data_IF_564069058850
#
_entry.id   IF_564069058850
#
_cell.length_a   1.000
_cell.length_b   1.000
_cell.length_c   1.000
_cell.angle_alpha   90.00
_cell.angle_beta   90.00
_cell.angle_gamma   90.00
#
_symmetry.space_group_name_H-M   'P 1'
#
loop_
_entity.id
_entity.type
_entity.pdbx_description
1 polymer ?
#
# COMPACT_ATOMS: atom_id res chain seq x y z
N UNK A 1 34.02 66.17 -33.89
CA UNK A 1 33.77 65.20 -35.24
C UNK A 1 33.02 63.92 -33.90
N UNK A 2 31.47 63.77 -33.80
CA UNK A 2 31.18 62.93 -32.82
C UNK A 2 31.10 61.53 -33.25
N UNK A 3 31.41 60.70 -32.52
CA UNK A 3 31.19 59.04 -32.79
C UNK A 3 29.31 58.78 -31.83
N UNK A 4 29.11 58.30 -33.26
CA UNK A 4 27.63 57.77 -32.82
C UNK A 4 27.42 56.27 -32.26
N UNK A 5 26.74 56.07 -31.26
CA UNK A 5 27.14 55.02 -30.71
C UNK A 5 25.40 54.38 -30.76
N UNK A 6 25.81 52.89 -31.52
CA UNK A 6 24.51 52.17 -32.00
C UNK A 6 23.86 51.82 -30.93
N UNK A 7 23.10 51.52 -30.37
CA UNK A 7 22.39 51.18 -29.20
C UNK A 7 21.92 49.70 -29.99
N UNK A 8 21.55 48.29 -30.03
CA UNK A 8 21.15 46.97 -30.50
C UNK A 8 20.05 47.26 -28.99
N UNK A 9 18.72 46.99 -29.10
CA UNK A 9 17.82 46.71 -28.58
C UNK A 9 17.42 45.44 -28.75
N UNK A 10 18.34 44.27 -28.03
CA UNK A 10 18.01 42.78 -28.17
C UNK A 10 16.34 42.44 -27.29
N UNK A 11 15.87 42.50 -27.97
CA UNK A 11 13.93 42.23 -27.55
C UNK A 11 14.14 40.61 -27.68
N UNK A 12 13.66 39.90 -26.14
CA UNK A 12 13.77 38.63 -26.01
C UNK A 12 12.04 38.05 -26.21
N UNK A 13 11.67 37.37 -27.23
CA UNK A 13 10.46 36.78 -27.43
C UNK A 13 10.25 35.91 -26.29
N UNK A 14 9.55 36.39 -24.90
CA UNK A 14 8.71 34.87 -24.33
C UNK A 14 8.08 34.44 -25.18
N UNK A 15 8.27 33.20 -25.20
CA UNK A 15 7.55 32.35 -26.27
C UNK A 15 6.37 31.58 -24.59
N UNK A 16 5.05 32.13 -24.52
CA UNK A 16 4.82 31.31 -23.41
C UNK A 16 4.11 30.28 -24.15
N UNK A 17 4.37 29.11 -24.01
CA UNK A 17 4.28 27.86 -24.09
C UNK A 17 2.67 27.98 -22.90
N UNK A 18 1.55 28.03 -24.39
CA UNK A 18 0.17 28.00 -23.85
C UNK A 18 0.15 26.09 -23.59
N UNK A 19 0.02 26.01 -21.99
CA UNK A 19 -0.36 24.50 -21.71
C UNK A 19 -1.78 24.48 -22.19
N UNK A 20 -2.09 23.10 -22.61
CA UNK A 20 -3.64 23.03 -23.50
C UNK A 20 -4.25 23.00 -21.99
N UNK A 21 -5.15 23.70 -22.14
CA UNK A 21 -6.59 23.95 -21.56
C UNK A 21 -7.57 22.98 -21.40
N UNK A 22 -7.09 22.61 -19.67
CA UNK A 22 -8.10 21.72 -19.13
C UNK A 22 -9.23 21.90 -19.46
N UNK A 23 -9.80 20.87 -20.05
CA UNK A 23 -11.33 21.51 -20.42
C UNK A 23 -12.29 20.99 -18.87
N UNK A 24 -12.87 22.30 -18.71
CA UNK A 24 -13.62 22.35 -17.12
C UNK A 24 -14.86 21.88 -17.61
N UNK A 25 -14.68 20.37 -17.03
CA UNK A 25 -15.84 19.40 -16.76
C UNK A 25 -16.44 20.60 -15.48
N UNK A 26 -17.48 20.87 -15.86
CA UNK A 26 -18.56 21.67 -14.92
C UNK A 26 -19.55 21.12 -14.10
N UNK A 27 -18.25 20.47 -13.30
CA UNK A 27 -19.23 19.95 -11.47
C UNK A 27 -19.64 21.05 -10.96
N UNK A 28 -21.09 20.81 -10.76
CA UNK A 28 -22.05 21.64 -10.14
C UNK A 28 -22.24 20.76 -8.90
N UNK A 29 -20.83 20.08 -8.14
CA UNK A 29 -20.88 19.38 -6.87
C UNK A 29 -19.65 18.74 -6.14
N UNK A 30 -18.58 20.03 -6.15
CA UNK A 30 -17.35 19.51 -5.86
C UNK A 30 -17.75 19.78 -4.45
N UNK A 31 -17.27 18.72 -3.81
CA UNK A 31 -16.68 18.74 -2.25
C UNK A 31 -15.16 19.07 -2.05
N UNK A 32 -14.51 20.75 -1.39
CA UNK A 32 -13.68 20.47 -1.21
C UNK A 32 -13.42 19.68 0.30
N UNK A 33 -11.95 19.23 0.06
CA UNK A 33 -11.74 18.61 1.63
C UNK A 33 -10.74 19.02 2.14
N UNK A 34 -9.92 19.87 3.00
CA UNK A 34 -8.95 20.30 3.63
C UNK A 34 -8.52 19.09 4.75
N UNK A 35 -6.58 18.75 4.26
CA UNK A 35 -6.17 17.72 4.54
C UNK A 35 -4.66 18.53 5.33
N UNK A 36 -4.78 18.03 6.63
CA UNK A 36 -3.37 19.33 7.56
C UNK A 36 -2.50 18.20 7.02
N UNK A 37 -1.26 18.82 6.68
CA UNK A 37 -0.03 18.12 6.42
C UNK A 37 1.05 17.65 6.99
N UNK A 38 1.17 17.37 7.67
CA UNK A 38 2.30 16.66 8.66
C UNK A 38 3.65 17.66 8.55
N UNK A 39 3.97 17.84 9.99
CA UNK A 39 5.50 18.72 10.02
C UNK A 39 5.54 20.33 9.73
N UNK A 40 4.69 21.20 8.96
CA UNK A 40 4.78 22.10 8.80
C UNK A 40 2.81 22.95 8.84
N UNK A 41 2.55 22.27 9.44
CA UNK A 41 0.98 22.68 9.97
C UNK A 41 -0.14 23.21 8.82
N UNK A 42 0.55 23.20 7.40
CA UNK A 42 0.33 23.24 5.99
C UNK A 42 -1.02 22.49 6.12
N UNK A 43 -2.07 23.78 4.68
CA UNK A 43 -3.31 22.77 4.39
C UNK A 43 -3.32 22.28 2.91
N UNK A 44 -3.72 21.18 2.58
CA UNK A 44 -3.76 21.16 1.01
C UNK A 44 -5.45 20.99 1.01
N UNK A 45 -5.65 21.12 -0.22
CA UNK A 45 -7.37 21.23 -0.97
C UNK A 45 -7.12 19.75 -1.55
N UNK A 46 -8.18 18.88 -1.37
CA UNK A 46 -8.52 17.38 -2.04
C UNK A 46 -10.30 18.20 -2.70
N UNK A 47 -10.26 18.09 -3.71
CA UNK A 47 -11.55 18.36 -4.42
C UNK A 47 -12.02 16.62 -4.58
N UNK A 48 -13.24 16.26 -4.25
CA UNK A 48 -14.72 15.29 -4.36
C UNK A 48 -15.39 15.99 -5.75
N UNK A 49 -15.31 14.95 -6.96
CA UNK A 49 -16.67 15.50 -7.71
C UNK A 49 -17.38 14.03 -8.13
N UNK A 50 -18.05 14.26 -7.30
CA UNK A 50 -18.70 13.13 -6.96
C UNK A 50 -18.12 11.57 -7.03
N UNK A 51 -17.64 10.73 -8.09
CA UNK A 51 -16.56 9.44 -7.77
C UNK A 51 -15.45 10.25 -8.60
N UNK A 52 -15.37 10.88 -8.91
CA UNK A 52 -13.85 11.67 -8.83
C UNK A 52 -13.64 12.41 -8.13
N UNK A 53 -11.66 12.39 -8.00
CA UNK A 53 -10.89 12.64 -6.67
C UNK A 53 -9.83 13.87 -7.75
N UNK A 54 -10.04 15.08 -7.64
CA UNK A 54 -8.55 15.63 -8.44
C UNK A 54 -7.21 16.42 -7.24
N UNK A 55 -6.55 15.58 -7.74
CA UNK A 55 -5.49 16.09 -6.46
C UNK A 55 -3.83 15.97 -7.24
N UNK A 56 -2.85 17.20 -7.56
CA UNK A 56 -1.88 16.54 -8.00
C UNK A 56 -1.09 16.01 -7.14
N UNK A 57 -1.23 16.38 -5.79
CA UNK A 57 -0.45 15.01 -4.79
C UNK A 57 -1.31 13.50 -4.64
N UNK A 58 -1.90 13.23 -5.14
CA UNK A 58 -2.38 11.84 -5.41
C UNK A 58 -2.47 11.19 -6.95
N UNK A 59 -1.17 11.07 -7.80
CA UNK A 59 -0.71 11.34 -9.01
C UNK A 59 -0.58 9.28 -8.76
N UNK A 60 -0.62 8.76 -7.47
CA UNK A 60 -0.65 7.30 -7.44
C UNK A 60 -1.75 6.88 -7.68
N UNK A 61 -2.88 7.61 -7.34
CA UNK A 61 -4.49 7.16 -7.97
C UNK A 61 -4.86 7.02 -9.27
N UNK A 62 -4.04 8.71 -9.77
CA UNK A 62 -4.13 9.18 -11.20
C UNK A 62 -4.00 7.72 -11.89
N UNK A 63 -2.69 7.90 -11.85
CA UNK A 63 -1.50 6.66 -12.73
C UNK A 63 -2.32 5.05 -12.58
N UNK A 64 -2.94 4.92 -12.00
CA UNK A 64 -3.90 3.37 -11.64
C UNK A 64 -4.84 2.84 -12.39
N UNK A 65 -5.71 3.90 -12.98
CA UNK A 65 -6.71 3.81 -13.63
C UNK A 65 -7.03 3.81 -14.93
N UNK A 66 -5.46 4.21 -15.22
CA UNK A 66 -5.65 4.35 -16.79
C UNK A 66 -4.17 3.57 -17.88
N UNK A 67 -4.55 2.85 -19.28
CA UNK A 67 -3.37 2.26 -19.46
C UNK A 67 -2.23 3.12 -19.72
N UNK A 68 -2.43 4.49 -20.23
CA UNK A 68 -1.41 5.30 -20.80
C UNK A 68 -0.83 6.05 -19.55
N UNK A 69 0.63 6.52 -19.80
CA UNK A 69 1.37 6.81 -18.94
C UNK A 69 1.09 8.56 -18.28
N UNK A 70 0.45 9.13 -19.23
CA UNK A 70 -0.40 10.51 -19.15
C UNK A 70 -0.97 10.65 -17.74
N UNK A 71 -0.75 11.51 -16.63
CA UNK A 71 -1.30 11.48 -15.61
C UNK A 71 -2.54 12.55 -16.17
N UNK A 72 -3.89 12.70 -16.02
CA UNK A 72 -4.70 12.99 -16.61
C UNK A 72 -5.54 13.88 -15.58
N UNK A 73 -5.56 14.12 -14.03
CA UNK A 73 -5.47 14.55 -12.98
C UNK A 73 -7.06 13.78 -12.29
N UNK A 74 -7.23 12.96 -12.47
CA UNK A 74 -8.60 12.18 -12.46
C UNK A 74 -8.39 10.88 -11.83
N UNK A 75 -9.14 9.97 -11.47
CA UNK A 75 -9.50 8.96 -10.01
C UNK A 75 -10.70 8.42 -10.25
N UNK A 76 -11.29 7.35 -11.04
CA UNK A 76 -12.16 6.66 -11.04
C UNK A 76 -12.42 6.06 -9.76
N UNK A 77 -13.14 6.41 -8.74
CA UNK A 77 -13.58 6.12 -7.51
C UNK A 77 -14.64 4.67 -7.38
N UNK A 78 -15.80 4.83 -8.41
CA UNK A 78 -16.84 3.27 -8.50
C UNK A 78 -16.23 2.17 -8.05
N UNK A 79 -16.81 1.70 -7.52
CA UNK A 79 -16.49 0.18 -6.94
C UNK A 79 -15.21 0.16 -6.30
N UNK A 80 -15.01 1.09 -5.10
CA UNK A 80 -14.47 0.95 -4.08
C UNK A 80 -13.82 0.27 -3.14
N UNK A 81 -14.22 -1.09 -4.14
CA UNK A 81 -13.94 -2.40 -2.95
C UNK A 81 -14.59 -2.69 -2.12
N UNK A 82 -15.83 -2.44 -2.05
CA UNK A 82 -17.10 -3.00 -1.09
C UNK A 82 -17.28 -4.49 -0.88
N UNK A 83 -17.34 -4.79 0.45
CA UNK A 83 -17.56 -6.49 0.50
C UNK A 83 -16.27 -6.85 0.53
N UNK A 84 -14.86 -6.40 0.29
CA UNK A 84 -13.62 -7.01 0.57
C UNK A 84 -13.28 -6.66 1.60
N UNK A 85 -11.88 -7.51 2.10
CA UNK A 85 -10.99 -7.25 3.17
C UNK A 85 -9.46 -7.27 3.11
N UNK A 86 -9.15 -6.15 3.43
CA UNK A 86 -7.47 -5.89 3.59
C UNK A 86 -7.29 -5.85 4.49
N UNK A 87 -6.63 -7.27 5.10
CA UNK A 87 -5.64 -7.69 6.06
C UNK A 87 -4.03 -6.52 6.04
N UNK A 88 -4.19 -5.78 6.79
CA UNK A 88 -2.77 -5.41 6.68
C UNK A 88 -1.82 -5.51 7.91
N UNK A 89 -0.64 -6.49 7.49
CA UNK A 89 0.58 -7.35 8.71
C UNK A 89 1.44 -5.88 8.61
N UNK A 90 1.57 -5.11 9.91
CA UNK A 90 2.59 -4.31 9.66
C UNK A 90 2.63 -3.73 11.26
N UNK A 91 2.98 -2.17 11.39
CA UNK A 91 2.78 -2.11 12.79
C UNK A 91 1.69 -1.55 13.73
N UNK A 92 1.22 -1.92 13.01
CA UNK A 92 -0.70 -1.25 13.49
C UNK A 92 -1.00 -0.17 12.41
N UNK A 93 -1.95 0.17 12.82
CA UNK A 93 -3.66 1.04 12.18
C UNK A 93 -3.99 1.69 13.11
N UNK A 94 -3.38 3.17 12.88
CA UNK A 94 -4.78 4.30 13.57
C UNK A 94 -6.22 4.50 13.34
N UNK A 95 -6.63 3.41 13.97
CA UNK A 95 -8.28 3.32 13.35
C UNK A 95 -8.67 4.78 13.69
N UNK A 96 -8.69 5.99 14.45
CA UNK A 96 -9.10 7.11 14.45
C UNK A 96 -8.96 7.98 14.03
N UNK A 97 -8.30 7.73 12.28
CA UNK A 97 -7.65 8.53 11.53
C UNK A 97 -8.83 8.79 10.28
N UNK A 98 -9.39 10.11 10.42
CA UNK A 98 -10.52 10.33 9.37
C UNK A 98 -10.47 9.62 8.00
N UNK A 99 -9.34 9.04 7.37
CA UNK A 99 -8.63 8.72 6.59
C UNK A 99 -10.00 6.97 6.27
N UNK A 100 -10.23 6.42 7.60
CA UNK A 100 -11.39 5.41 7.74
C UNK A 100 -12.39 5.60 8.28
N UNK A 101 -12.94 6.70 8.80
CA UNK A 101 -14.20 7.33 9.31
C UNK A 101 -14.88 6.81 8.34
N UNK A 102 -16.49 6.02 9.13
CA UNK A 102 -17.50 6.04 8.66
C UNK A 102 -18.48 7.26 8.63
N UNK A 103 -19.52 7.39 8.01
CA UNK A 103 -20.61 8.08 7.76
C UNK A 103 -21.30 8.35 9.53
N UNK A 104 -21.49 7.50 10.36
CA UNK A 104 -21.69 7.55 11.67
C UNK A 104 -20.60 7.34 12.83
N UNK A 105 -19.61 8.18 11.79
CA UNK A 105 -18.52 8.20 13.18
C UNK A 105 -17.98 7.23 13.68
N UNK A 106 -18.15 5.83 13.12
CA UNK A 106 -17.45 4.47 13.48
C UNK A 106 -15.86 4.54 12.52
N UNK A 107 -15.72 3.48 12.65
CA UNK A 107 -14.18 3.46 12.01
C UNK A 107 -13.84 1.94 10.79
N UNK A 108 -13.63 1.86 9.66
CA UNK A 108 -13.71 1.11 8.86
C UNK A 108 -12.40 0.18 8.90
N UNK A 109 -11.47 0.71 10.02
CA UNK A 109 -10.56 -0.39 10.63
C UNK A 109 -11.11 -1.34 11.24
N UNK A 110 -11.34 -2.44 11.36
CA UNK A 110 -11.73 -3.64 12.21
C UNK A 110 -10.29 -4.13 13.18
N UNK A 111 -10.42 -3.98 14.30
CA UNK A 111 -9.41 -4.38 15.55
C UNK A 111 -9.29 -6.03 14.95
N UNK A 112 -8.13 -6.32 14.99
CA UNK A 112 -7.51 -7.51 14.55
C UNK A 112 -6.42 -8.31 15.41
N UNK A 113 -5.21 -7.93 15.37
CA UNK A 113 -4.26 -8.67 16.16
C UNK A 113 -3.05 -8.16 16.23
N UNK A 114 -2.52 -7.82 17.68
CA UNK A 114 -0.76 -7.92 18.06
C UNK A 114 -0.25 -8.67 18.57
N UNK A 115 0.69 -9.28 17.84
CA UNK A 115 1.90 -10.25 18.39
C UNK A 115 2.72 -9.42 19.05
N UNK A 116 3.08 -7.86 18.73
CA UNK A 116 4.54 -7.44 19.51
C UNK A 116 4.46 -7.60 20.90
N UNK A 117 3.52 -8.13 21.32
CA UNK A 117 3.68 -8.41 22.75
C UNK A 117 4.48 -9.63 23.04
N UNK A 118 4.68 -10.27 22.31
CA UNK A 118 5.92 -11.85 22.26
C UNK A 118 6.92 -10.94 22.39
N UNK A 119 8.00 -11.91 23.21
CA UNK A 119 9.32 -12.04 23.86
C UNK A 119 10.35 -11.93 22.98
N UNK A 120 10.30 -11.96 21.07
CA UNK A 120 10.89 -12.37 20.42
C UNK A 120 10.99 -10.06 19.73
N UNK A 121 9.96 -9.95 20.28
CA UNK A 121 9.80 -8.14 20.09
C UNK A 121 9.64 -7.17 21.24
N UNK A 122 10.05 -7.67 21.82
CA UNK A 122 9.76 -6.70 23.05
C UNK A 122 8.13 -6.54 23.42
N UNK A 123 8.29 -5.44 24.43
CA UNK A 123 6.69 -4.97 24.78
C UNK A 123 6.98 -3.83 23.87
N UNK A 124 5.46 -3.99 23.23
CA UNK A 124 4.79 -2.97 22.54
C UNK A 124 4.21 -1.50 23.52
N UNK A 125 4.45 -0.68 23.15
CA UNK A 125 4.28 0.62 23.65
C UNK A 125 2.12 1.06 22.84
N UNK A 126 1.49 0.11 22.72
CA UNK A 126 0.32 0.79 22.27
C UNK A 126 -0.59 1.45 22.53
N UNK A 127 -1.04 3.00 22.14
CA UNK A 127 -1.40 4.11 22.43
C UNK A 127 -3.04 4.11 23.20
N UNK A 128 -3.29 3.23 22.65
CA UNK A 128 -4.52 2.46 23.75
C UNK A 128 -4.36 1.67 24.35
N UNK A 129 -4.99 1.78 25.42
CA UNK A 129 -4.57 1.23 27.28
C UNK A 129 -5.03 0.07 27.03
N UNK A 130 -6.37 -0.62 26.19
CA UNK A 130 -6.73 -2.31 26.20
C UNK A 130 -6.28 -2.94 24.70
N UNK A 131 -5.62 -3.92 25.29
CA UNK A 131 -5.11 -4.64 24.39
C UNK A 131 -6.24 -5.68 23.59
N UNK A 132 -7.31 -5.93 24.09
CA UNK A 132 -8.26 -7.07 24.07
C UNK A 132 -9.30 -6.14 23.17
N UNK A 133 -9.82 -5.15 23.21
CA UNK A 133 -11.14 -4.63 22.40
C UNK A 133 -10.62 -3.38 21.63
N UNK A 134 -9.12 -2.74 21.76
CA UNK A 134 -9.19 -1.91 20.73
C UNK A 134 -7.67 -1.89 19.58
N UNK A 135 -7.75 -1.82 18.98
CA UNK A 135 -6.80 -2.03 17.36
C UNK A 135 -5.55 -1.79 17.97
N UNK A 136 -4.55 -2.03 17.89
CA UNK A 136 -3.16 -1.62 18.37
C UNK A 136 -3.16 -0.83 17.66
N UNK A 137 -3.14 0.54 17.91
CA UNK A 137 -2.36 1.89 16.81
C UNK A 137 -0.75 2.28 16.84
N UNK A 138 -0.24 2.68 15.81
CA UNK A 138 0.93 2.69 15.25
C UNK A 138 1.49 3.38 16.60
N UNK A 139 2.67 3.16 16.93
CA UNK A 139 3.59 3.45 18.07
C UNK A 139 3.84 5.34 17.48
N UNK A 140 3.23 6.34 18.48
CA UNK A 140 3.68 7.78 18.52
C UNK A 140 5.26 7.67 18.88
N UNK A 141 6.08 7.07 18.13
CA UNK A 141 7.40 7.61 17.95
C UNK A 141 8.12 8.40 17.03
N UNK A 142 9.24 9.04 17.83
CA UNK A 142 9.88 9.63 16.43
C UNK A 142 11.06 8.85 15.47
N UNK A 143 10.70 7.60 15.52
CA UNK A 143 11.67 6.65 14.47
C UNK A 143 10.53 6.52 13.49
N UNK A 144 11.53 6.19 12.58
CA UNK A 144 10.89 6.71 11.03
C UNK A 144 10.02 5.23 10.95
N UNK A 145 9.85 4.65 11.58
CA UNK A 145 9.07 3.09 11.41
C UNK A 145 7.39 3.67 11.94
N UNK A 146 7.39 4.53 12.65
CA UNK A 146 6.08 5.46 13.14
C UNK A 146 5.47 5.50 12.42
N UNK A 147 4.12 4.82 12.39
CA UNK A 147 2.80 5.25 11.39
C UNK A 147 3.10 4.86 9.95
N UNK A 148 3.79 3.67 9.82
CA UNK A 148 4.40 3.26 8.53
C UNK A 148 2.83 2.05 8.29
N UNK A 149 2.63 1.23 9.11
CA UNK A 149 1.52 0.48 8.57
C UNK A 149 -0.72 1.84 8.67
N UNK A 150 0.09 2.92 9.23
CA UNK A 150 -1.27 3.60 9.27
C UNK A 150 -1.30 3.97 7.89
N UNK A 151 0.09 4.55 6.89
CA UNK A 151 0.24 4.58 5.92
C UNK A 151 -0.03 3.99 4.84
N UNK A 152 0.12 2.44 5.51
CA UNK A 152 -0.13 1.65 4.17
C UNK A 152 -1.51 1.00 4.25
N UNK A 153 -2.44 1.08 4.94
CA UNK A 153 -3.57 1.11 5.11
C UNK A 153 -4.67 2.29 4.42
N UNK A 154 -3.67 3.57 4.33
CA UNK A 154 -4.69 4.34 4.19
C UNK A 154 -4.21 4.80 2.62
N UNK A 155 -3.29 4.46 1.78
CA UNK A 155 -3.09 4.27 0.32
C UNK A 155 -3.83 2.73 0.19
N UNK A 156 -3.96 1.70 0.62
CA UNK A 156 -4.77 0.77 0.26
C UNK A 156 -6.19 1.09 -0.08
N UNK A 157 -7.06 1.31 1.24
CA UNK A 157 -8.13 1.39 1.30
C UNK A 157 -8.43 3.15 2.21
N UNK A 158 -7.71 4.22 2.25
CA UNK A 158 -7.93 5.25 2.86
C UNK A 158 -9.27 5.55 1.99
N UNK A 159 -10.15 6.95 3.14
CA UNK A 159 -11.39 7.48 2.06
C UNK A 159 -11.03 9.02 0.96
N UNK A 160 -9.79 9.13 1.00
CA UNK A 160 -9.35 10.36 0.40
C UNK A 160 -8.47 9.62 -0.72
N UNK A 161 -7.23 8.99 -0.23
CA UNK A 161 -6.47 8.87 -0.53
C UNK A 161 -6.09 7.30 -1.20
N UNK A 162 -7.18 6.24 -0.74
CA UNK A 162 -6.82 5.06 -0.75
C UNK A 162 -8.17 4.73 -2.33
N UNK A 163 -6.81 3.72 -2.70
CA UNK A 163 -7.46 2.90 -4.22
C UNK A 163 -8.93 2.26 -3.65
N UNK A 164 -8.91 1.36 -2.74
CA UNK A 164 -10.21 1.24 -2.25
C UNK A 164 -11.16 1.31 -1.46
N UNK A 165 -11.59 2.61 -1.24
CA UNK A 165 -12.26 3.81 -0.10
C UNK A 165 -12.93 2.94 0.89
N UNK A 166 -13.89 1.88 -0.19
CA UNK A 166 -14.84 1.10 0.97
C UNK A 166 -14.65 -0.28 1.19
N UNK A 167 -13.27 -0.81 1.22
CA UNK A 167 -13.06 -1.69 1.54
C UNK A 167 -13.07 -1.56 3.03
N UNK A 168 -12.95 -3.13 3.94
CA UNK A 168 -12.26 -3.28 5.10
C UNK A 168 -11.47 -3.04 5.37
N UNK A 169 -10.69 -2.49 6.41
CA UNK A 169 -9.41 -2.57 6.58
C UNK A 169 -9.29 -4.04 8.49
N UNK A 170 -8.59 -4.56 7.82
CA UNK A 170 -8.01 -5.03 9.61
C UNK A 170 -6.93 -5.02 9.71
N UNK A 171 -6.20 -4.11 10.72
CA UNK A 171 -4.90 -4.40 11.38
C UNK A 171 -4.61 -5.60 12.06
N UNK A 172 -3.12 -6.32 11.49
CA UNK A 172 -2.45 -7.23 12.31
C UNK A 172 -1.36 -6.69 12.21
N UNK A 173 -1.00 -6.34 13.46
CA UNK A 173 0.26 -5.82 13.78
C UNK A 173 1.59 -6.88 14.56
N UNK A 174 1.94 -6.90 13.64
CA UNK A 174 3.40 -7.69 13.53
C UNK A 174 4.84 -7.53 13.63
N UNK A 175 5.03 -6.05 13.19
CA UNK A 175 6.05 -5.19 13.63
C UNK A 175 6.31 -4.76 14.72
N UNK A 176 7.06 -4.11 15.41
CA UNK A 176 7.39 -3.37 16.74
C UNK A 176 7.54 -2.21 16.08
N UNK A 177 7.70 -0.89 16.54
CA UNK A 177 8.21 0.47 16.52
C UNK A 177 9.16 0.78 16.51
N UNK A 178 10.01 0.41 15.45
CA UNK A 178 11.61 0.19 14.53
C UNK A 178 11.08 -0.77 13.32
N UNK A 179 9.74 -1.40 12.99
CA UNK A 179 9.56 -1.74 11.88
C UNK A 179 10.02 -3.33 11.80
N UNK A 180 10.63 -3.70 12.99
CA UNK A 180 11.21 -5.17 13.19
C UNK A 180 9.86 -5.85 12.87
N UNK A 181 9.96 -7.32 12.80
CA UNK A 181 9.47 -8.41 12.41
C UNK A 181 9.90 -9.72 12.78
N UNK A 182 9.39 -10.90 13.45
CA UNK A 182 10.10 -12.52 13.40
C UNK A 182 9.30 -13.45 12.51
N UNK A 183 9.80 -14.12 12.73
CA UNK A 183 8.93 -15.77 11.94
C UNK A 183 7.90 -15.95 12.91
N UNK A 184 7.73 -15.74 13.86
CA UNK A 184 6.68 -15.47 14.82
C UNK A 184 5.75 -14.90 15.10
N UNK A 185 6.30 -13.74 14.94
CA UNK A 185 4.97 -12.83 14.86
C UNK A 185 4.62 -12.39 13.49
N UNK A 186 4.77 -13.05 12.22
CA UNK A 186 4.20 -13.45 11.23
C UNK A 186 3.19 -14.17 11.16
N UNK A 187 3.51 -16.00 12.08
CA UNK A 187 2.84 -17.12 11.96
C UNK A 187 1.77 -17.05 12.61
N UNK A 188 1.67 -16.05 13.50
CA UNK A 188 0.90 -15.55 14.56
C UNK A 188 -0.14 -14.59 14.17
N UNK A 189 0.47 -13.52 13.61
CA UNK A 189 -0.72 -12.63 13.03
C UNK A 189 -1.11 -13.84 11.43
N UNK A 190 -0.50 -14.71 10.92
CA UNK A 190 -1.60 -15.38 10.22
C UNK A 190 -2.29 -16.11 10.37
N UNK A 191 -1.70 -16.83 11.77
CA UNK A 191 -3.18 -18.01 12.41
C UNK A 191 -4.05 -16.62 12.68
N UNK A 192 -4.21 -15.57 13.25
CA UNK A 192 -4.43 -14.66 13.95
C UNK A 192 -5.52 -14.45 12.80
N UNK A 193 -5.86 -13.63 11.25
CA UNK A 193 -5.92 -13.92 9.98
C UNK A 193 -6.97 -15.24 9.41
N UNK A 194 -6.68 -16.21 9.42
CA UNK A 194 -7.71 -17.13 9.60
C UNK A 194 -8.61 -16.84 10.67
N UNK A 195 -8.05 -16.91 11.62
CA UNK A 195 -9.33 -16.99 12.48
C UNK A 195 -10.49 -16.04 12.41
N UNK A 196 -9.80 -14.82 12.39
CA UNK A 196 -10.55 -13.56 11.83
C UNK A 196 -11.41 -13.50 10.47
N UNK A 197 -11.08 -14.29 9.65
CA UNK A 197 -11.59 -14.34 8.38
C UNK A 197 -13.02 -15.03 8.57
N UNK A 198 -12.69 -16.78 9.09
CA UNK A 198 -13.93 -17.51 9.29
C UNK A 198 -15.01 -17.21 10.46
N UNK A 199 -14.54 -15.84 11.61
CA UNK A 199 -15.34 -15.28 12.38
C UNK A 199 -16.25 -14.30 11.75
N UNK A 200 -15.84 -13.80 10.76
CA UNK A 200 -16.31 -12.06 10.57
C UNK A 200 -16.49 -11.62 9.22
N UNK A 201 -15.76 -12.42 8.53
CA UNK A 201 -15.50 -12.07 7.24
C UNK A 201 -16.14 -13.30 6.30
N UNK A 202 -17.75 -13.30 5.47
CA UNK A 202 -18.04 -14.02 4.43
C UNK A 202 -17.55 -13.85 3.44
N UNK A 203 -16.60 -12.95 2.87
CA UNK A 203 -15.83 -13.55 1.39
C UNK A 203 -15.08 -14.64 1.47
N UNK A 204 -14.98 -15.37 0.34
CA UNK A 204 -13.90 -16.34 0.26
C UNK A 204 -12.22 -16.46 0.24
N UNK A 205 -11.98 -15.19 -0.60
CA UNK A 205 -11.12 -14.26 -1.00
C UNK A 205 -11.23 -13.17 -0.20
N UNK A 206 -9.96 -13.05 0.56
CA UNK A 206 -9.05 -11.65 1.06
C UNK A 206 -8.01 -11.76 0.61
N UNK A 207 -7.87 -10.11 1.05
CA UNK A 207 -6.09 -9.88 0.69
C UNK A 207 -5.09 -10.10 2.30
N UNK A 208 -4.07 -10.31 1.74
CA UNK A 208 -2.85 -10.23 2.83
C UNK A 208 -1.77 -9.03 2.76
N UNK A 209 -1.88 -7.64 2.64
CA UNK A 209 -0.45 -6.93 2.48
C UNK A 209 0.69 -6.91 3.18
N UNK A 210 1.67 -7.22 2.79
CA UNK A 210 2.72 -7.27 3.77
C UNK A 210 3.67 -6.10 3.30
N UNK A 211 3.86 -5.00 3.57
CA UNK A 211 4.91 -3.94 3.61
C UNK A 211 6.24 -3.73 4.15
N UNK A 212 6.61 -5.19 4.37
CA UNK A 212 7.98 -5.41 5.11
C UNK A 212 8.86 -6.90 4.88
N UNK A 213 10.07 -6.80 5.58
CA UNK A 213 10.31 -8.28 5.44
C UNK A 213 10.64 -8.98 7.06
N UNK A 214 10.75 -10.45 7.36
CA UNK A 214 11.05 -10.66 8.49
C UNK A 214 12.38 -11.28 8.64
N UNK A 215 12.47 -11.24 10.02
CA UNK A 215 13.86 -12.14 10.82
C UNK A 215 12.97 -13.82 11.24
N UNK A 216 14.15 -14.70 11.57
CA UNK A 216 14.09 -15.73 12.54
C UNK A 216 13.87 -15.25 14.05
N UNK A 217 14.88 -14.08 13.83
CA UNK A 217 15.02 -13.62 15.17
C UNK A 217 15.63 -12.35 15.34
N UNK A 218 15.13 -11.28 16.42
CA UNK A 218 15.96 -10.45 16.38
C UNK A 218 17.38 -10.09 17.09
N UNK A 219 18.51 -9.86 16.44
CA UNK A 219 19.92 -9.90 17.11
C UNK A 219 19.72 -9.62 18.66
N UNK A 220 20.65 -10.68 19.68
CA UNK A 220 20.20 -10.52 20.73
C UNK A 220 19.05 -11.08 21.90
N UNK A 221 18.27 -11.07 20.58
CA UNK A 221 16.72 -11.57 21.42
C UNK A 221 16.94 -13.39 21.75
N UNK A 222 16.45 -13.46 23.23
CA UNK A 222 16.55 -14.46 23.45
C UNK A 222 16.16 -15.73 22.71
N UNK A 223 16.27 -16.94 22.76
CA UNK A 223 15.59 -18.03 21.62
C UNK A 223 14.32 -18.61 22.49
N UNK A 224 13.09 -18.30 21.84
CA UNK A 224 11.97 -19.05 22.06
C UNK A 224 11.52 -20.10 21.44
N UNK A 225 11.06 -21.47 22.50
CA UNK A 225 11.07 -22.50 21.87
C UNK A 225 9.27 -22.56 21.73
N UNK A 226 8.93 -23.14 20.50
CA UNK A 226 9.41 -23.65 19.67
C UNK A 226 10.04 -22.91 18.62
N UNK A 227 10.97 -23.13 18.17
CA UNK A 227 11.78 -21.95 17.00
C UNK A 227 10.92 -22.11 15.73
N UNK A 228 10.90 -21.12 15.07
CA UNK A 228 9.49 -20.60 13.77
C UNK A 228 10.53 -20.08 12.72
N UNK A 229 10.75 -20.97 12.12
CA UNK A 229 11.52 -20.79 10.72
C UNK A 229 10.41 -20.32 9.70
N UNK A 230 11.52 -19.87 8.37
CA UNK A 230 11.06 -19.44 7.00
C UNK A 230 10.22 -20.25 6.64
N UNK A 231 10.70 -21.68 6.97
CA UNK A 231 10.40 -23.00 6.35
C UNK A 231 8.82 -22.82 6.58
N UNK A 232 7.74 -22.93 7.78
CA UNK A 232 6.87 -22.78 8.46
C UNK A 232 5.92 -21.89 8.05
N UNK A 233 6.69 -20.30 8.37
CA UNK A 233 5.79 -19.23 7.36
C UNK A 233 5.45 -19.81 6.33
N UNK A 234 6.26 -20.03 5.17
CA UNK A 234 6.29 -20.54 4.08
C UNK A 234 4.93 -21.36 3.89
N UNK A 235 5.12 -22.47 4.69
CA UNK A 235 3.92 -23.47 4.11
C UNK A 235 2.60 -23.17 4.67
N UNK A 236 2.67 -22.17 5.60
CA UNK A 236 1.31 -21.27 6.38
C UNK A 236 0.63 -20.15 4.80
N UNK A 237 1.48 -19.36 4.47
CA UNK A 237 1.06 -18.59 3.57
C UNK A 237 0.67 -19.50 1.89
N UNK A 238 1.24 -20.80 1.72
CA UNK A 238 0.85 -21.65 0.53
C UNK A 238 -0.45 -22.15 0.94
N UNK A 239 -0.67 -23.07 1.86
CA UNK A 239 -2.02 -23.57 2.61
C UNK A 239 -3.06 -22.51 2.60
N UNK A 240 -2.87 -20.94 3.14
CA UNK A 240 -3.70 -19.51 2.77
C UNK A 240 -4.07 -19.12 1.68
N UNK A 241 -3.02 -19.63 0.36
CA UNK A 241 -3.37 -19.51 -0.94
C UNK A 241 -4.19 -20.59 -1.59
N UNK A 242 -3.97 -21.64 -1.26
CA UNK A 242 -4.78 -22.70 -1.75
C UNK A 242 -6.29 -23.00 -0.93
N UNK A 243 -6.40 -23.05 0.46
CA UNK A 243 -7.41 -22.78 1.20
C UNK A 243 -7.56 -23.37 2.46
N UNK A 244 -7.93 -22.70 3.67
CA UNK A 244 -7.73 -23.33 4.76
C UNK A 244 -9.20 -23.27 5.44
N UNK A 245 -9.62 -24.57 6.48
CA UNK A 245 -10.44 -24.49 7.54
C UNK A 245 -9.81 -23.32 8.58
N UNK A 246 -10.96 -23.66 9.63
CA UNK A 246 -11.13 -22.50 10.67
C UNK A 246 -9.98 -22.63 11.84
N UNK A 247 -9.43 -23.73 11.68
CA UNK A 247 -7.60 -24.39 11.94
C UNK A 247 -6.71 -24.13 11.56
N UNK A 248 -6.91 -23.65 10.36
CA UNK A 248 -5.80 -23.27 9.98
C UNK A 248 -4.71 -24.42 8.88
N UNK A 249 -5.80 -25.81 8.98
CA UNK A 249 -5.78 -26.77 8.23
C UNK A 249 -5.83 -26.77 6.60
N UNK A 250 -5.39 -27.03 5.63
CA UNK A 250 -5.94 -27.43 4.37
C UNK A 250 -6.99 -28.02 4.48
N UNK A 251 -7.77 -26.85 2.94
CA UNK A 251 -9.29 -27.09 3.10
C UNK A 251 -9.70 -26.22 1.33
N UNK A 252 -9.42 -27.09 0.48
CA UNK A 252 -10.05 -26.28 -0.77
C UNK A 252 -11.04 -25.51 -0.92
N UNK A 253 -12.14 -25.85 0.11
CA UNK A 253 -13.53 -25.08 0.00
C UNK A 253 -13.36 -24.29 1.27
N UNK A 254 -11.99 -24.25 2.10
CA UNK A 254 -11.83 -22.97 2.79
C UNK A 254 -11.74 -21.10 2.31
N UNK A 255 -11.40 -20.83 3.30
CA UNK A 255 -11.14 -19.29 2.78
C UNK A 255 -9.66 -19.35 2.20
N UNK A 256 -9.32 -18.63 1.34
CA UNK A 256 -8.20 -18.14 0.41
C UNK A 256 -7.67 -16.58 1.10
N UNK A 257 -6.47 -16.89 0.73
CA UNK A 257 -6.03 -15.43 0.60
C UNK A 257 -5.12 -14.95 -0.29
N UNK A 258 -4.63 -14.34 -1.22
CA UNK A 258 -4.12 -13.06 -1.80
C UNK A 258 -3.07 -12.43 -1.10
N UNK A 259 -1.72 -12.86 -1.34
CA UNK A 259 -0.67 -12.10 -0.69
C UNK A 259 -0.11 -10.55 -1.49
N UNK A 260 -0.28 -10.09 -0.81
CA UNK A 260 0.40 -8.77 -1.66
C UNK A 260 1.62 -8.10 -0.98
N UNK A 261 3.03 -8.48 -1.65
CA UNK A 261 4.23 -8.03 -0.91
C UNK A 261 5.10 -7.03 -1.41
N UNK A 262 5.51 -6.60 -0.67
CA UNK A 262 6.63 -5.31 -1.46
C UNK A 262 8.01 -5.84 -1.73
N UNK A 263 8.83 -5.92 -2.68
CA UNK A 263 9.68 -5.83 -2.93
C UNK A 263 11.20 -5.50 -2.49
N UNK A 264 10.33 -4.71 -0.95
CA UNK A 264 11.96 -4.33 -0.75
C UNK A 264 12.80 -2.87 -1.58
N UNK A 265 13.41 -2.84 -0.76
CA UNK A 265 14.19 -1.07 -1.10
C UNK A 265 15.34 -0.96 -1.14
N UNK A 266 16.49 -0.86 -1.94
CA UNK A 266 18.32 -0.71 -1.84
C UNK A 266 18.42 -0.29 -1.32
N UNK A 267 18.07 0.90 -0.23
CA UNK A 267 18.54 1.59 1.41
C UNK A 267 19.00 0.30 2.31
N UNK A 268 18.70 -0.97 1.78
CA UNK A 268 19.67 -1.99 3.01
C UNK A 268 18.24 -3.13 3.27
N UNK A 269 17.11 -3.15 2.20
CA UNK A 269 16.61 -4.07 1.85
C UNK A 269 16.53 -5.18 1.17
N UNK A 270 18.41 -4.81 0.15
CA UNK A 270 17.78 -5.78 -0.62
C UNK A 270 19.86 -6.78 -0.65
N UNK A 271 19.91 -7.79 -0.84
CA UNK A 271 20.74 -8.51 -1.31
C UNK A 271 22.08 -7.83 -2.03
N UNK A 272 23.44 -8.76 -2.26
CA UNK A 272 24.57 -8.05 -3.01
C UNK A 272 23.73 -7.73 -4.38
N UNK A 273 24.17 -6.98 -4.92
CA UNK A 273 23.69 -6.54 -6.51
C UNK A 273 22.59 -6.08 -6.86
N UNK A 274 21.60 -5.59 -5.71
CA UNK A 274 20.01 -4.83 -5.35
C UNK A 274 19.41 -5.91 -5.63
N UNK A 275 19.16 -8.11 -5.36
CA UNK A 275 18.47 -8.39 -5.87
C UNK A 275 17.75 -8.54 -4.38
N UNK A 276 16.67 -9.24 -4.68
CA UNK A 276 15.80 -9.48 -3.54
C UNK A 276 15.75 -10.83 -2.78
N UNK A 277 16.46 -10.65 -1.93
CA UNK A 277 17.01 -12.00 -0.75
C UNK A 277 16.16 -12.03 0.76
N UNK A 278 15.00 -11.04 0.97
CA UNK A 278 14.37 -11.02 1.99
C UNK A 278 12.92 -11.91 1.63
N UNK A 279 12.87 -12.40 2.73
CA UNK A 279 11.28 -13.24 2.81
C UNK A 279 10.44 -12.09 3.31
N UNK A 280 8.88 -11.78 3.09
CA UNK A 280 8.51 -13.22 1.68
C UNK A 280 8.30 -12.64 0.51
N UNK A 281 9.27 -11.44 0.08
CA UNK A 281 9.49 -11.21 -1.05
C UNK A 281 10.11 -11.99 -2.15
N UNK A 282 11.04 -12.74 -1.67
CA UNK A 282 12.11 -14.12 -2.29
C UNK A 282 11.14 -15.03 -2.79
N UNK A 283 9.46 -15.09 -2.48
CA UNK A 283 8.52 -16.25 -3.01
C UNK A 283 7.51 -15.53 -3.74
N UNK A 284 7.74 -14.27 -4.62
CA UNK A 284 7.53 -13.38 -6.13
C UNK A 284 8.12 -14.51 -7.08
N UNK A 285 6.86 -14.83 -8.18
CA UNK A 285 7.10 -15.72 -9.48
C UNK A 285 7.42 -17.46 -9.34
N UNK A 286 7.57 -18.24 -7.69
CA UNK A 286 7.75 -18.94 -7.62
C UNK A 286 6.48 -19.58 -6.83
N UNK A 287 5.55 -18.54 -5.99
CA UNK A 287 4.15 -19.54 -5.74
C UNK A 287 2.99 -18.29 -6.34
N UNK A 288 2.25 -18.92 -6.91
CA UNK A 288 1.31 -18.23 -7.93
C UNK A 288 0.11 -18.12 -6.30
N UNK A 289 -1.11 -16.76 -6.66
CA UNK A 289 -1.44 -16.30 -5.43
C UNK A 289 -0.59 -15.42 -4.10
N UNK A 290 0.63 -15.09 -4.57
CA UNK A 290 1.64 -14.13 -3.95
C UNK A 290 2.20 -13.08 -5.17
N UNK A 291 1.76 -12.10 -5.00
CA UNK A 291 2.66 -11.04 -5.79
C UNK A 291 3.66 -10.10 -5.46
N UNK A 292 4.73 -10.14 -5.69
CA UNK A 292 5.79 -9.06 -5.09
C UNK A 292 5.85 -7.62 -6.48
N UNK A 293 5.43 -6.24 -5.36
CA UNK A 293 5.52 -5.68 -6.11
C UNK A 293 6.49 -4.20 -5.97
N UNK A 294 7.23 -3.98 -6.85
CA UNK A 294 8.23 -2.99 -6.86
C UNK A 294 8.07 -1.74 -7.55
N UNK A 295 8.54 -0.66 -7.55
CA UNK A 295 8.14 0.72 -7.83
C UNK A 295 8.29 1.79 -8.80
N UNK A 296 7.30 2.07 -9.22
CA UNK A 296 7.40 3.49 -10.51
C UNK A 296 7.57 4.57 -9.62
N UNK A 297 7.92 5.84 -10.42
CA UNK A 297 7.88 6.95 -10.41
C UNK A 297 7.06 7.77 -11.05
N UNK A 298 6.84 9.08 -10.69
CA UNK A 298 5.42 9.88 -11.30
C UNK A 298 5.78 10.30 -12.74
N UNK A 299 7.06 10.30 -13.32
CA UNK A 299 7.61 10.45 -14.90
C UNK A 299 7.57 9.56 -16.12
N UNK A 300 6.65 8.07 -14.85
CA UNK A 300 6.51 6.69 -15.80
C UNK A 300 7.76 5.97 -15.92
N UNK A 301 9.15 5.95 -14.98
CA UNK A 301 10.33 5.07 -14.86
C UNK A 301 10.24 3.67 -13.74
N UNK A 302 10.83 3.00 -13.84
CA UNK A 302 11.45 2.56 -12.62
C UNK A 302 11.73 3.10 -11.88
N UNK A 303 11.47 2.99 -10.26
CA UNK A 303 11.74 3.56 -9.17
C UNK A 303 13.46 2.59 -9.08
N UNK A 304 14.31 3.54 -8.96
CA UNK A 304 15.69 2.72 -8.38
C UNK A 304 15.59 2.41 -7.06
N UNK A 305 15.07 2.60 -6.01
CA UNK A 305 14.50 2.00 -4.82
C UNK A 305 14.48 0.88 -4.70
N UNK A 306 13.60 0.41 -6.02
CA UNK A 306 13.63 -0.85 -5.91
C UNK A 306 14.57 -2.23 -6.05
N UNK A 307 14.49 -3.22 -4.97
CA UNK A 307 14.88 -4.61 -5.18
C UNK A 307 14.70 -5.36 -6.23
N UNK A 308 15.54 -5.71 -7.28
CA UNK A 308 15.49 -6.76 -8.31
C UNK A 308 15.10 -8.31 -8.11
N UNK A 309 14.88 -8.71 -8.97
CA UNK A 309 14.57 -10.23 -9.05
C UNK A 309 13.73 -10.75 -8.60
N UNK A 310 12.61 -11.08 -9.36
CA UNK A 310 11.12 -11.65 -9.27
C UNK A 310 9.91 -10.50 -8.59
N UNK A 311 10.33 -9.50 -9.14
CA UNK A 311 9.08 -8.24 -9.17
C UNK A 311 7.72 -8.50 -10.64
N UNK A 312 6.90 -8.93 -10.23
CA UNK A 312 5.97 -8.89 -11.24
C UNK A 312 5.29 -8.34 -11.78
N UNK A 313 4.99 -7.00 -10.71
CA UNK A 313 4.33 -5.43 -11.33
C UNK A 313 4.80 -4.72 -10.48
N UNK A 314 4.98 -3.18 -11.10
CA UNK A 314 4.99 -2.11 -10.65
C UNK A 314 3.74 -1.28 -10.35
N UNK A 315 4.05 -0.30 -9.33
CA UNK A 315 3.05 0.42 -8.38
C UNK A 315 3.62 1.56 -8.38
N UNK A 316 3.19 3.18 -8.08
CA UNK A 316 3.53 4.27 -7.45
C UNK A 316 4.16 3.98 -5.96
N UNK A 317 5.49 4.53 -6.22
CA UNK A 317 6.34 4.23 -5.07
C UNK A 317 7.08 5.27 -4.67
N UNK A 318 7.31 6.40 -5.54
CA UNK A 318 8.44 7.42 -4.58
C UNK A 318 7.16 9.06 -4.61
N UNK A 319 7.10 10.02 -3.33
CA UNK A 319 6.57 10.52 -3.67
C UNK A 319 5.02 10.41 -3.09
N UNK A 320 4.68 8.96 -2.46
CA UNK A 320 3.18 8.91 -2.15
C UNK A 320 2.70 9.99 -0.69
N UNK A 321 1.66 10.38 -1.32
CA UNK A 321 0.96 11.08 0.05
C UNK A 321 -0.05 9.98 1.04
N UNK A 322 0.03 9.86 1.90
CA UNK A 322 -0.47 8.95 3.09
C UNK A 322 -1.01 9.68 4.38
N UNK A 323 -1.42 9.36 5.13
CA UNK A 323 -2.23 9.30 6.52
C UNK A 323 -0.56 9.20 7.40
N UNK A 324 -0.88 10.01 8.24
CA UNK A 324 0.29 9.99 9.59
C UNK A 324 -0.68 9.57 10.86
N UNK A 325 0.04 9.35 12.00
CA UNK A 325 -0.25 9.35 13.39
C UNK A 325 -0.10 10.25 14.13
N UNK A 326 0.26 11.72 13.54
CA UNK A 326 0.94 12.50 14.55
C UNK A 326 -1.11 13.22 14.83
N UNK A 327 -1.77 13.13 13.78
CA UNK A 327 -3.43 13.71 14.47
C UNK A 327 -4.20 12.66 13.50
N UNK A 328 -5.44 12.68 14.12
CA UNK A 328 -6.39 12.10 13.35
C UNK A 328 -6.68 12.43 11.98
N UNK A 329 -6.46 13.39 11.16
CA UNK A 329 -6.66 14.03 10.13
C UNK A 329 -5.17 14.72 9.22
N UNK A 330 -3.67 14.06 9.58
CA UNK A 330 -3.10 14.35 9.78
C UNK A 330 -2.11 13.70 8.44
N UNK A 331 -1.57 13.97 7.20
CA UNK A 331 -0.94 13.74 6.21
C UNK A 331 0.56 14.20 6.06
N UNK A 332 1.62 12.50 5.54
CA UNK A 332 3.10 13.15 4.72
C UNK A 332 2.76 13.71 3.72
N UNK A 333 2.78 14.86 2.96
CA UNK A 333 2.25 15.49 2.18
C UNK A 333 3.83 16.41 1.11
N UNK A 334 4.36 16.52 1.71
CA UNK A 334 5.86 17.88 1.34
C UNK A 334 6.89 17.22 1.37
N UNK A 335 7.61 17.72 -0.04
CA UNK A 335 9.05 17.08 0.01
C UNK A 335 9.52 18.08 0.91
N UNK A 336 10.83 17.24 1.69
CA UNK A 336 11.14 15.92 1.56
C UNK A 336 10.44 14.69 1.86
N UNK A 337 9.43 15.01 2.99
CA UNK A 337 8.80 14.28 4.02
C UNK A 337 7.93 13.33 3.04
N UNK A 338 7.43 13.37 1.48
CA UNK A 338 6.67 12.09 1.29
C UNK A 338 7.18 10.69 1.11
N UNK A 339 6.36 10.22 1.05
CA UNK A 339 6.74 8.80 1.32
C UNK A 339 7.43 8.04 0.32
N UNK A 340 8.36 7.50 0.39
CA UNK A 340 9.02 6.49 -0.97
C UNK A 340 9.50 5.33 -0.38
N UNK A 341 8.92 4.10 -1.16
CA UNK A 341 9.00 2.77 -0.94
C UNK A 341 8.17 2.19 -1.55
N UNK A 342 9.07 0.60 -1.98
CA UNK A 342 7.86 -0.31 -2.24
C UNK A 342 6.75 -0.65 -1.76
N UNK A 343 6.90 -0.23 -0.24
CA UNK A 343 6.40 -0.44 0.82
C UNK A 343 5.13 0.45 0.54
N UNK A 344 4.98 1.34 -0.03
CA UNK A 344 3.60 1.95 -0.95
C UNK A 344 3.40 1.96 -1.86
N UNK A 345 3.89 1.35 -2.25
CA UNK A 345 3.58 0.49 -3.53
C UNK A 345 2.22 -0.76 -3.61
N UNK A 346 3.03 -1.63 -2.77
CA UNK A 346 2.11 -3.05 -2.44
C UNK A 346 0.51 -2.63 -1.99
N UNK A 347 0.26 -2.08 -1.57
CA UNK A 347 -1.13 -1.45 -0.62
C UNK A 347 -1.53 -0.76 -1.76
N UNK A 348 -1.63 -0.25 -2.90
CA UNK A 348 -1.88 0.47 -4.05
C UNK A 348 -2.32 -0.94 -4.54
N UNK A 349 -1.68 -2.17 -4.73
CA UNK A 349 -1.66 -3.43 -5.55
C UNK A 349 -2.99 -3.97 -4.77
N UNK A 350 -2.74 -3.88 -3.43
CA UNK A 350 -3.83 -4.79 -2.49
C UNK A 350 -5.32 -4.01 -2.60
N UNK A 351 -5.32 -2.71 -3.01
CA UNK A 351 -6.20 -1.90 -3.42
C UNK A 351 -7.00 -2.39 -4.59
N UNK A 352 -6.45 -2.55 -5.58
CA UNK A 352 -6.80 -2.63 -6.94
C UNK A 352 -7.50 -4.40 -6.92
N UNK A 353 -7.02 -5.26 -5.79
CA UNK A 353 -7.35 -6.94 -6.01
C UNK A 353 -8.24 -6.54 -5.04
N UNK A 354 -8.74 -5.49 -4.66
CA UNK A 354 -9.92 -5.52 -3.28
C UNK A 354 -10.94 -4.91 -4.07
N UNK A 355 -10.88 -4.20 -5.00
CA UNK A 355 -12.04 -3.80 -6.45
C UNK A 355 -12.36 -4.82 -7.26
N UNK A 356 -11.07 -5.33 -7.50
CA UNK A 356 -11.50 -6.80 -8.69
C UNK A 356 -12.91 -7.67 -7.66
N UNK A 357 -12.14 -8.02 -6.52
CA UNK A 357 -13.20 -8.31 -5.22
C UNK A 357 -14.31 -8.10 -5.35
N UNK A 358 -14.49 -7.47 -4.82
CA UNK A 358 -15.89 -6.33 -5.07
C UNK A 358 -16.99 -6.55 -6.00
N UNK A 359 -16.46 -6.77 -7.13
CA UNK A 359 -17.22 -7.22 -8.49
C UNK A 359 -17.21 -8.52 -9.08
N UNK A 360 -16.36 -8.98 -8.65
CA UNK A 360 -15.91 -10.37 -9.02
C UNK A 360 -15.49 -11.30 -7.51
N UNK A 361 -16.11 -11.62 -6.53
CA UNK A 361 -16.22 -12.28 -5.38
C UNK A 361 -15.52 -13.62 -5.22
N UNK A 362 -15.97 -14.46 -6.18
CA UNK A 362 -15.54 -15.34 -7.01
C UNK A 362 -14.20 -15.86 -7.18
N UNK A 363 -13.68 -15.41 -7.59
CA UNK A 363 -11.74 -14.93 -7.48
C UNK A 363 -10.90 -15.32 -6.65
N UNK A 364 -9.90 -16.55 -7.47
CA UNK A 364 -9.47 -16.93 -6.52
C UNK A 364 -8.02 -16.54 -6.41
N UNK A 365 -6.85 -16.40 -5.84
CA UNK A 365 -5.81 -15.46 -5.56
C UNK A 365 -5.08 -15.80 -6.84
N UNK A 366 -4.68 -17.09 -7.70
CA UNK A 366 -3.94 -16.84 -8.80
C UNK A 366 -4.75 -16.64 -9.54
N UNK A 367 -5.83 -16.09 -9.86
CA UNK A 367 -6.77 -15.50 -11.12
C UNK A 367 -6.76 -13.85 -10.80
N UNK A 368 -6.83 -13.51 -8.98
CA UNK A 368 -6.12 -12.22 -9.55
C UNK A 368 -5.02 -11.90 -9.57
N UNK A 369 -4.10 -12.51 -9.39
CA UNK A 369 -2.33 -12.25 -9.50
C UNK A 369 -2.36 -12.87 -10.90
N UNK A 370 -3.14 -13.42 -11.65
CA UNK A 370 -2.65 -13.50 -13.31
C UNK A 370 -3.82 -12.08 -14.00
N UNK A 371 -4.56 -11.50 -13.27
CA UNK A 371 -4.91 -10.22 -14.22
C UNK A 371 -4.30 -8.66 -13.73
N UNK A 372 -4.06 -9.12 -11.98
CA UNK A 372 -3.01 -7.75 -11.83
C UNK A 372 -1.68 -7.75 -13.30
N UNK A 373 -1.08 -9.33 -12.80
CA UNK A 373 0.60 -9.08 -13.39
C UNK A 373 0.33 -8.80 -15.06
N UNK A 374 -0.70 -9.32 -15.90
CA UNK A 374 -1.36 -9.42 -17.37
C UNK A 374 -1.48 -8.60 -17.92
N UNK A 375 -1.33 -7.43 -17.40
CA UNK A 375 -1.70 -5.38 -17.52
C UNK A 375 -1.40 -5.21 -18.51
N UNK A 376 -1.58 -4.46 -19.91
CA UNK A 376 -1.09 -3.79 -20.75
C UNK A 376 -0.66 -2.44 -20.48
N UNK A 377 -0.65 -1.94 -19.19
CA UNK A 377 -0.05 -0.69 -18.59
C UNK A 377 1.50 -1.20 -18.43
N UNK A 378 2.34 0.00 -18.88
CA UNK A 378 3.76 0.27 -18.98
C UNK A 378 4.59 0.93 -18.46
N UNK A 379 5.67 0.96 -17.87
CA UNK A 379 6.49 2.24 -17.68
C UNK A 379 7.19 2.86 -18.99
N UNK A 380 8.16 4.23 -19.13
CA UNK A 380 8.47 4.37 -20.86
C UNK A 380 9.62 3.68 -20.69
N UNK A 381 10.71 3.45 -19.88
CA UNK A 381 11.86 2.61 -19.48
C UNK A 381 12.21 1.63 -19.10
N UNK A 382 11.56 0.31 -19.76
CA UNK A 382 11.28 -1.32 -19.45
C UNK A 382 12.48 -1.77 -19.14
N UNK A 383 13.95 -0.95 -18.40
CA UNK A 383 14.94 -1.74 -18.33
C UNK A 383 15.21 -2.22 -17.61
N UNK A 384 14.48 -3.54 -17.37
CA UNK A 384 13.65 -4.65 -18.16
C UNK A 384 14.11 -5.86 -16.64
N UNK A 385 15.15 -5.28 -15.36
CA UNK A 385 14.91 -6.72 -14.92
C UNK A 385 13.61 -6.51 -13.52
N UNK A 386 12.85 -5.58 -13.71
CA UNK A 386 11.45 -5.82 -13.09
C UNK A 386 10.57 -5.74 -13.58
N UNK A 387 9.46 -6.94 -13.69
CA UNK A 387 8.21 -7.14 -14.30
C UNK A 387 8.12 -6.68 -15.72
N UNK A 388 8.84 -6.60 -16.68
CA UNK A 388 9.19 -6.10 -17.93
C UNK A 388 8.34 -5.02 -18.03
N UNK A 389 8.45 -4.30 -17.21
CA UNK A 389 7.83 -2.53 -17.05
C UNK A 389 6.54 -2.87 -16.94
N UNK A 390 5.94 -3.67 -16.45
CA UNK A 390 4.00 -3.79 -16.14
C UNK A 390 4.02 -3.14 -14.69
N UNK A 391 2.90 -2.25 -15.09
CA UNK A 391 2.42 -1.51 -14.26
C UNK A 391 0.67 -2.25 -13.93
N UNK A 392 0.86 -2.24 -12.14
CA UNK A 392 -0.84 -2.20 -11.95
C UNK A 392 -1.53 -1.30 -12.34
N UNK A 393 -2.55 -1.73 -12.98
CA UNK A 393 -3.82 -0.63 -12.92
C UNK A 393 -5.93 -1.72 -12.37
N UNK A 394 -6.29 -0.35 -12.41
CA UNK A 394 -7.95 -0.74 -12.21
C UNK A 394 -8.08 -1.82 -13.38
N UNK A 395 -8.78 -2.22 -13.36
CA UNK A 395 -9.30 -2.72 -15.06
C UNK A 395 -10.56 -3.06 -15.30
N UNK A 396 -11.24 -2.09 -15.49
CA UNK A 396 -12.69 -1.71 -16.47
C UNK A 396 -12.59 -3.19 -16.39
N UNK A 397 -13.45 -4.82 -15.42
CA UNK A 397 -14.83 -5.40 -15.73
C UNK A 397 -15.48 -5.31 -16.32
N UNK A 398 -15.59 -5.33 -17.56
CA UNK A 398 -16.70 -5.61 -18.47
C UNK A 398 -17.27 -6.48 -17.79
N UNK A 399 -18.90 -6.41 -17.54
CA UNK A 399 -20.16 -7.06 -17.23
C UNK A 399 -20.16 -8.36 -18.02
#
# INVERSE_FOLDING_TARGET
>A
MPRSIVRFALRAALALCAFPTLAQVSSTNCAETEVSLDALYSVARLERCGDDVRAPLLWHLDRIDQVDAALDGHFDRRNGGAGSVIYVMDTGVMASHGEFALADGTSRVIAGFDATGSVDLGRSKCVSGDKATAPCYDVIDELAAASHGTSVASIAAGRNVGVAPDAAVVSVRVMNERGLATTRTYLEGLDAIIQHAWKTNAARTSIVNISGWVLERLSGAAVVKPVVTYAAVEQKIRDMIAGVDANGAPDANGKRFLFVVAANNTDGGCGPSGVIDRFPATLGTKLGGLITVGGMTADNHNWSGTCRGGVEVLAPAQGIFSATITGTDHYRGRRPNLRSGTSFAAPIVAGIAARMLAQRPDLTPQQLEWWITSTPSRVDDPNDQMADGRVAYVPSIAN
#
